data_IF_263898748390
#
_entry.id   IF_263898748390
#
_cell.length_a   1.000
_cell.length_b   1.000
_cell.length_c   1.000
_cell.angle_alpha   90.00
_cell.angle_beta   90.00
_cell.angle_gamma   90.00
#
_symmetry.space_group_name_H-M   'P 1'
#
loop_
_entity.id
_entity.type
_entity.pdbx_description
1 polymer ?
#
# COMPACT_ATOMS: atom_id res chain seq x y z
N UNK A 1 26.17 -10.45 0.83
CA UNK A 1 25.07 -9.20 0.91
C UNK A 1 25.00 -8.67 -0.72
N UNK A 2 25.86 -9.02 -1.36
CA UNK A 2 25.90 -8.83 -2.79
C UNK A 2 24.52 -9.41 -3.35
N UNK A 3 24.50 -10.55 -3.31
CA UNK A 3 23.08 -11.83 -3.91
C UNK A 3 21.50 -10.92 -3.63
N UNK A 4 21.35 -10.90 -2.21
CA UNK A 4 20.67 -10.05 -1.39
C UNK A 4 19.88 -9.08 -2.11
N UNK A 5 20.99 -7.86 -2.13
CA UNK A 5 20.82 -6.45 -2.99
C UNK A 5 20.13 -6.53 -4.26
N UNK A 6 20.94 -7.54 -4.97
CA UNK A 6 20.36 -7.99 -6.43
C UNK A 6 18.96 -8.88 -6.68
N UNK A 7 19.24 -9.64 -5.73
CA UNK A 7 17.07 -10.52 -5.92
C UNK A 7 16.41 -8.92 -5.34
N UNK A 8 16.54 -8.64 -4.36
CA UNK A 8 15.81 -7.20 -4.13
C UNK A 8 15.65 -6.17 -5.02
N UNK A 9 16.54 -5.82 -5.54
CA UNK A 9 16.53 -4.66 -7.16
C UNK A 9 15.40 -5.08 -8.11
N UNK A 10 15.81 -6.70 -8.35
CA UNK A 10 15.22 -7.24 -9.27
C UNK A 10 13.93 -7.21 -9.23
N UNK A 11 13.14 -7.98 -8.16
CA UNK A 11 11.85 -7.49 -7.57
C UNK A 11 11.21 -6.70 -7.47
N UNK A 12 12.30 -5.84 -7.31
CA UNK A 12 11.60 -4.08 -7.28
C UNK A 12 11.21 -3.53 -9.08
N UNK A 13 12.14 -3.64 -9.24
CA UNK A 13 11.94 -3.57 -10.63
C UNK A 13 10.95 -3.96 -11.84
N UNK A 14 11.01 -5.49 -11.57
CA UNK A 14 9.93 -6.34 -11.69
C UNK A 14 8.47 -5.83 -11.35
N UNK A 15 8.07 -5.71 -10.15
CA UNK A 15 6.59 -5.29 -9.56
C UNK A 15 6.35 -3.90 -10.02
N UNK A 16 7.34 -2.87 -9.87
CA UNK A 16 7.03 -1.23 -10.32
C UNK A 16 6.54 -1.44 -11.89
N UNK A 17 6.88 -2.62 -12.59
CA UNK A 17 6.37 -2.43 -13.93
C UNK A 17 5.39 -3.29 -14.13
N UNK A 18 4.76 -3.64 -13.09
CA UNK A 18 3.33 -4.61 -12.99
C UNK A 18 2.08 -3.62 -13.28
N UNK A 19 1.08 -3.97 -14.13
CA UNK A 19 0.23 -3.08 -14.87
C UNK A 19 -0.96 -2.99 -13.69
N UNK A 20 -1.11 -3.94 -13.51
CA UNK A 20 -2.04 -3.92 -11.59
C UNK A 20 -2.00 -3.16 -10.76
N UNK A 21 -0.57 -3.50 -10.04
CA UNK A 21 -0.10 -2.12 -9.16
C UNK A 21 0.00 -0.64 -9.41
N UNK A 22 0.09 -0.51 -10.98
CA UNK A 22 0.33 0.99 -11.61
C UNK A 22 -1.16 0.86 -11.64
N UNK A 23 -2.46 0.35 -12.21
CA UNK A 23 -3.47 1.09 -12.51
C UNK A 23 -4.15 0.84 -10.92
N UNK A 24 -4.07 -0.13 -10.17
CA UNK A 24 -4.48 0.67 -8.24
C UNK A 24 -3.84 1.68 -7.84
N UNK A 25 -2.68 1.99 -8.04
CA UNK A 25 -2.47 3.47 -7.75
C UNK A 25 -3.17 4.43 -8.56
N UNK A 26 -3.61 4.40 -9.53
CA UNK A 26 -4.14 5.67 -10.34
C UNK A 26 -5.37 5.37 -9.66
N UNK A 27 -6.26 4.61 -9.76
CA UNK A 27 -7.70 4.58 -9.40
C UNK A 27 -7.48 5.05 -7.79
N UNK A 28 -6.54 5.39 -6.72
CA UNK A 28 -6.47 5.52 -5.75
C UNK A 28 -6.12 6.85 -5.79
N UNK A 29 -5.45 7.69 -6.63
CA UNK A 29 -4.98 8.75 -6.76
C UNK A 29 -6.45 9.90 -7.39
N UNK A 30 -7.28 8.91 -8.60
CA UNK A 30 -8.38 9.36 -8.51
C UNK A 30 -9.16 9.54 -7.79
N UNK A 31 -9.70 8.42 -6.70
CA UNK A 31 -10.71 8.52 -5.29
C UNK A 31 -9.80 9.80 -4.91
N UNK A 32 -8.75 10.06 -4.21
CA UNK A 32 -8.15 10.83 -3.41
C UNK A 32 -8.80 12.12 -3.75
N UNK A 33 -8.81 12.73 -5.60
CA UNK A 33 -8.89 13.79 -6.68
C UNK A 33 -10.27 13.73 -6.05
N UNK A 34 -11.47 12.73 -6.60
CA UNK A 34 -12.88 13.10 -6.16
C UNK A 34 -13.32 13.11 -5.19
N UNK A 35 -12.28 12.85 -4.22
CA UNK A 35 -12.95 13.58 -2.32
C UNK A 35 -12.92 14.74 -2.74
N UNK A 36 -12.16 16.00 -3.23
CA UNK A 36 -12.55 17.39 -2.72
C UNK A 36 -13.49 17.59 -4.26
N UNK A 37 -14.29 17.04 -4.72
CA UNK A 37 -15.68 16.99 -5.53
C UNK A 37 -16.66 16.79 -4.34
N UNK A 38 -16.60 15.56 -3.56
CA UNK A 38 -17.83 15.18 -2.26
C UNK A 38 -17.78 16.26 -1.33
N UNK A 39 -16.23 16.44 -1.22
CA UNK A 39 -15.99 17.32 0.33
C UNK A 39 -16.92 18.84 -0.60
N UNK A 40 -17.23 19.60 -1.40
CA UNK A 40 -18.02 20.33 -1.62
C UNK A 40 -19.15 20.38 -1.55
N UNK A 41 -20.16 19.35 -1.12
CA UNK A 41 -21.55 18.80 -1.16
C UNK A 41 -21.57 18.84 0.19
N UNK A 42 -20.35 19.28 1.17
CA UNK A 42 -20.81 19.07 2.46
C UNK A 42 -20.09 20.46 3.10
N UNK A 43 -21.14 21.15 3.54
CA UNK A 43 -20.93 22.58 4.56
C UNK A 43 -20.29 22.41 5.66
N UNK A 44 -19.07 22.94 5.56
CA UNK A 44 -18.52 23.09 6.22
C UNK A 44 -17.15 21.71 7.19
N UNK A 45 -17.26 20.50 6.60
CA UNK A 45 -16.38 19.50 7.05
C UNK A 45 -15.48 19.41 5.97
N UNK A 46 -15.25 19.64 4.76
CA UNK A 46 -14.36 19.80 3.42
C UNK A 46 -13.29 19.43 3.80
N UNK A 47 -11.88 19.55 4.65
CA UNK A 47 -10.55 18.57 5.25
C UNK A 47 -10.76 17.71 5.44
N UNK A 48 -11.77 17.45 6.78
CA UNK A 48 -12.20 16.19 7.29
C UNK A 48 -12.36 15.09 6.33
N UNK A 49 -13.33 15.08 4.83
CA UNK A 49 -13.92 14.43 4.16
C UNK A 49 -12.67 14.00 3.53
N UNK A 50 -11.84 15.03 2.84
CA UNK A 50 -10.83 14.89 2.28
C UNK A 50 -9.84 14.08 2.97
N UNK A 51 -9.46 14.20 4.52
CA UNK A 51 -8.31 13.29 5.17
C UNK A 51 -8.65 11.78 4.82
N UNK A 52 -10.49 11.72 5.13
CA UNK A 52 -10.68 10.45 5.90
C UNK A 52 -11.02 9.62 4.34
N UNK A 53 -11.53 9.61 3.46
CA UNK A 53 -11.32 9.62 2.18
C UNK A 53 -10.11 9.37 1.48
N UNK A 54 -9.66 9.73 1.87
CA UNK A 54 -7.43 9.70 1.46
C UNK A 54 -6.86 8.88 2.47
N UNK A 55 -7.63 8.87 3.27
CA UNK A 55 -6.44 7.52 3.84
C UNK A 55 -6.86 6.66 3.40
N UNK A 56 -8.19 6.39 3.71
CA UNK A 56 -9.19 5.22 3.17
C UNK A 56 -8.68 4.56 2.27
N UNK A 57 -8.53 5.20 1.16
CA UNK A 57 -7.96 4.67 -0.38
C UNK A 57 -6.80 4.59 -0.54
N UNK A 58 -5.43 4.98 0.53
CA UNK A 58 -4.45 4.61 0.49
C UNK A 58 -4.28 3.45 1.59
N UNK A 59 -5.30 3.47 2.26
CA UNK A 59 -5.51 2.02 2.84
C UNK A 59 -6.26 0.59 2.03
N UNK A 60 -7.08 0.99 1.34
CA UNK A 60 -7.58 -0.11 0.85
C UNK A 60 -7.15 -0.57 -0.62
N UNK A 61 -6.34 0.67 -1.66
CA UNK A 61 -5.80 -0.03 -2.70
C UNK A 61 -4.10 -0.34 -1.93
N UNK A 62 -3.69 0.39 -1.48
CA UNK A 62 -2.59 -0.55 -0.93
C UNK A 62 -2.52 -2.20 0.07
N UNK A 63 -3.41 -1.85 0.13
CA UNK A 63 -4.33 -3.34 0.43
C UNK A 63 -3.87 -4.26 -0.62
N UNK A 64 -4.79 -3.83 -1.53
CA UNK A 64 -4.43 -4.56 -2.44
C UNK A 64 -3.61 -4.60 -3.20
N UNK A 65 -2.55 -4.04 -3.66
CA UNK A 65 -1.36 -3.67 -3.94
C UNK A 65 -0.57 -4.99 -3.18
N UNK A 66 -0.49 -4.84 -1.51
CA UNK A 66 0.37 -5.73 -0.78
C UNK A 66 0.02 -6.94 -1.47
N UNK A 67 -1.25 -6.82 -1.40
CA UNK A 67 -1.65 -8.94 -1.84
C UNK A 67 -1.60 -9.48 -2.81
N UNK A 68 -1.86 -8.55 -4.43
CA UNK A 68 -1.58 -8.81 -5.48
C UNK A 68 -0.05 -8.95 -6.07
N UNK A 69 0.68 -7.85 -5.57
CA UNK A 69 2.12 -8.03 -5.62
C UNK A 69 2.83 -9.25 -4.67
N UNK A 70 2.61 -9.52 -3.34
CA UNK A 70 3.30 -10.38 -2.86
C UNK A 70 2.81 -11.88 -3.61
N UNK A 71 1.37 -12.19 -4.17
CA UNK A 71 1.38 -13.64 -4.65
C UNK A 71 1.61 -13.56 -5.95
N UNK A 72 1.57 -12.76 -6.78
CA UNK A 72 2.02 -12.92 -8.36
C UNK A 72 3.54 -13.37 -8.42
N UNK A 73 4.35 -12.35 -7.72
CA UNK A 73 5.52 -12.92 -7.46
C UNK A 73 5.53 -14.21 -7.43
N UNK A 74 5.07 -15.14 -6.35
CA UNK A 74 5.49 -16.46 -6.33
C UNK A 74 5.33 -17.21 -7.54
N UNK A 75 3.31 -16.78 -7.81
CA UNK A 75 3.15 -17.55 -9.01
C UNK A 75 3.76 -17.44 -10.21
N UNK A 76 4.53 -16.42 -10.84
CA UNK A 76 5.56 -16.66 -11.82
C UNK A 76 6.34 -17.39 -11.74
N UNK A 77 7.05 -17.68 -10.43
CA UNK A 77 7.88 -18.00 -10.64
C UNK A 77 7.75 -19.85 -10.43
N UNK A 78 6.52 -20.51 -9.63
CA UNK A 78 6.50 -21.50 -10.32
C UNK A 78 5.91 -22.29 -11.36
N UNK A 79 5.43 -21.28 -12.38
CA UNK A 79 4.63 -21.32 -13.64
C UNK A 79 6.09 -21.39 -14.13
N UNK A 80 7.08 -20.57 -14.22
CA UNK A 80 8.31 -20.54 -14.91
C UNK A 80 9.47 -21.81 -14.85
N UNK A 81 9.18 -22.77 -13.72
CA UNK A 81 9.93 -23.77 -13.74
C UNK A 81 11.56 -23.09 -13.37
N UNK A 82 11.69 -21.47 -13.35
CA UNK A 82 12.74 -21.43 -12.86
C UNK A 82 13.53 -21.61 -11.68
N UNK A 83 13.58 -22.63 -11.13
CA UNK A 83 13.90 -23.68 -10.01
C UNK A 83 15.31 -23.90 -10.40
N UNK A 84 15.73 -24.42 -11.79
CA UNK A 84 16.68 -24.72 -12.49
C UNK A 84 17.54 -23.43 -12.81
N UNK A 85 17.17 -22.46 -13.11
CA UNK A 85 18.22 -21.36 -13.14
C UNK A 85 18.91 -20.97 -11.84
N UNK A 86 18.30 -21.12 -10.89
CA UNK A 86 19.14 -21.58 -9.66
C UNK A 86 19.59 -21.72 -9.05
N UNK A 87 19.30 -22.97 -9.38
CA UNK A 87 20.97 -24.17 -9.15
C UNK A 87 22.24 -23.45 -9.28
N UNK A 88 22.16 -22.52 -10.30
CA UNK A 88 23.80 -22.34 -11.03
C UNK A 88 24.30 -21.40 -10.69
N UNK A 89 23.82 -20.57 -9.31
CA UNK A 89 24.26 -19.78 -8.63
C UNK A 89 24.15 -20.41 -7.23
N UNK A 90 24.80 -19.96 -5.89
CA UNK A 90 25.29 -20.47 -4.72
C UNK A 90 24.38 -19.13 -3.75
N UNK A 91 22.96 -18.95 -4.08
CA UNK A 91 22.25 -18.06 -2.94
C UNK A 91 21.60 -18.93 -2.18
N UNK A 92 21.74 -18.46 -0.90
CA UNK A 92 20.32 -19.69 0.11
C UNK A 92 18.93 -18.90 0.04
N UNK A 93 18.17 -20.14 0.66
CA UNK A 93 16.93 -20.47 0.81
C UNK A 93 16.51 -18.75 1.07
N UNK A 94 17.52 -18.47 2.40
CA UNK A 94 17.25 -17.63 3.28
C UNK A 94 16.96 -16.16 2.69
N UNK A 95 18.41 -16.19 2.24
CA UNK A 95 18.53 -14.84 0.81
C UNK A 95 17.61 -14.34 -0.07
N UNK A 96 17.08 -15.76 -0.43
CA UNK A 96 16.19 -15.42 -1.76
C UNK A 96 14.50 -14.91 -1.13
N UNK A 97 14.34 -15.79 0.26
CA UNK A 97 12.97 -15.04 0.24
C UNK A 97 12.95 -13.74 0.68
N UNK A 98 13.74 -13.37 2.00
CA UNK A 98 14.04 -11.88 2.45
C UNK A 98 14.39 -11.04 1.22
N UNK A 99 15.57 -11.30 0.29
CA UNK A 99 15.77 -10.71 -0.59
C UNK A 99 14.48 -9.89 -1.55
N UNK A 100 13.41 -11.24 -1.77
CA UNK A 100 12.10 -10.88 -2.23
C UNK A 100 11.05 -10.08 -1.48
N UNK A 101 11.05 -10.45 -0.29
CA UNK A 101 10.11 -9.59 0.61
C UNK A 101 11.00 -8.26 0.79
N UNK A 102 11.94 -7.77 0.76
CA UNK A 102 12.41 -6.51 0.73
C UNK A 102 12.49 -5.71 -0.75
N UNK A 103 12.14 -6.60 -1.79
CA UNK A 103 11.96 -6.07 -3.25
C UNK A 103 10.55 -5.32 -2.69
N UNK A 104 9.36 -6.19 -2.63
CA UNK A 104 8.14 -6.09 -2.77
C UNK A 104 7.75 -4.96 -1.80
N UNK A 105 8.85 -5.06 -0.12
CA UNK A 105 8.04 -3.99 0.25
C UNK A 105 8.77 -2.38 -0.34
N UNK A 106 9.61 -2.24 -1.04
CA UNK A 106 10.85 -1.25 -1.65
C UNK A 106 9.30 -0.69 -2.43
N UNK A 107 8.69 -1.58 -3.34
CA UNK A 107 7.79 -1.18 -4.05
C UNK A 107 6.21 -0.64 -3.68
N UNK A 108 6.06 -1.51 -2.52
CA UNK A 108 5.07 -0.61 -1.32
C UNK A 108 5.60 0.66 -0.72
N UNK A 109 6.39 0.48 -0.78
CA UNK A 109 6.72 2.10 0.08
C UNK A 109 6.70 2.93 -1.14
N UNK A 110 7.28 2.59 -2.44
CA UNK A 110 7.66 3.69 -3.53
C UNK A 110 5.73 3.69 -4.17
N UNK A 111 4.99 3.04 -3.98
CA UNK A 111 3.94 3.08 -4.47
C UNK A 111 2.77 4.13 -3.27
N UNK A 112 3.17 3.78 -1.78
CA UNK A 112 2.38 4.54 -0.90
C UNK A 112 3.39 6.05 -0.96
N UNK A 113 4.22 6.20 -1.56
CA UNK A 113 4.74 7.92 -1.48
C UNK A 113 4.36 8.74 -2.66
N UNK A 114 3.77 7.84 -4.12
CA UNK A 114 2.88 8.15 -4.91
C UNK A 114 1.91 8.81 -4.58
N UNK A 115 0.78 7.92 -3.43
CA UNK A 115 -0.39 8.39 -2.92
C UNK A 115 -0.03 9.13 -2.47
N UNK A 116 0.88 9.32 -1.14
CA UNK A 116 0.87 10.63 -0.13
C UNK A 116 1.18 11.66 -0.64
N UNK A 117 1.52 11.56 -1.69
CA UNK A 117 2.46 13.17 -2.73
C UNK A 117 0.91 13.77 -3.12
N UNK A 118 0.44 12.85 -3.83
CA UNK A 118 -0.86 12.89 -4.40
C UNK A 118 -2.06 13.27 -3.42
N UNK A 119 -1.69 12.77 -2.56
CA UNK A 119 -2.97 13.05 -0.97
C UNK A 119 -2.50 14.73 -0.40
N UNK A 120 -1.67 14.88 -0.67
CA UNK A 120 -1.32 16.27 -0.41
C UNK A 120 -0.86 17.39 -1.35
N UNK A 121 -1.17 16.98 -2.32
CA UNK A 121 -1.00 17.77 -3.76
C UNK A 121 -2.52 18.89 -3.30
N UNK A 122 -3.43 17.50 -2.84
CA UNK A 122 -5.23 17.68 -3.10
C UNK A 122 -5.36 18.86 -1.71
N UNK A 123 -4.50 18.63 -0.80
CA UNK A 123 -5.14 19.30 0.02
C UNK A 123 -3.97 20.65 0.07
N UNK A 124 -3.06 20.75 -0.53
CA UNK A 124 -2.41 21.99 -0.57
C UNK A 124 -3.49 22.71 -1.84
N UNK A 125 -3.48 22.07 -3.08
CA UNK A 125 -4.68 23.01 -3.48
C UNK A 125 -6.01 23.42 -2.61
N UNK A 126 -6.86 22.44 -1.86
CA UNK A 126 -7.45 23.11 -1.11
C UNK A 126 -7.51 24.34 -0.42
N UNK A 127 -5.91 24.62 0.28
CA UNK A 127 -5.76 25.17 1.17
C UNK A 127 -5.29 26.50 0.63
N UNK A 128 -4.83 26.77 -0.78
CA UNK A 128 -4.67 27.59 -1.91
C UNK A 128 -6.49 28.19 -2.33
N UNK A 129 -7.20 27.29 -2.79
CA UNK A 129 -8.48 28.32 -2.93
C UNK A 129 -9.37 28.36 -2.39
N UNK A 130 -9.20 28.01 -0.59
CA UNK A 130 -10.01 28.32 0.48
C UNK A 130 -9.92 29.96 1.00
N UNK A 131 -10.75 30.69 1.23
CA UNK A 131 -10.60 31.75 2.00
C UNK A 131 -9.96 31.94 3.07
N UNK A 132 -9.59 32.63 3.86
CA UNK A 132 -8.91 32.69 5.31
C UNK A 132 -10.21 32.71 6.01
N UNK A 133 -11.19 33.41 6.24
CA UNK A 133 -12.15 33.26 7.00
C UNK A 133 -12.76 31.59 7.21
N UNK A 134 -12.49 30.82 6.55
CA UNK A 134 -12.92 29.44 6.14
C UNK A 134 -12.12 28.56 7.07
N UNK A 135 -10.90 28.88 6.61
CA UNK A 135 -9.19 27.92 7.14
C UNK A 135 -9.07 28.34 8.70
N UNK A 136 -9.72 29.62 8.95
CA UNK A 136 -9.89 29.91 10.41
C UNK A 136 -10.54 28.38 11.08
N UNK A 137 -12.03 28.35 10.48
CA UNK A 137 -12.91 27.58 11.34
C UNK A 137 -12.18 25.84 11.36
N UNK A 138 -11.51 25.89 10.17
CA UNK A 138 -11.12 24.34 10.05
C UNK A 138 -10.31 23.95 11.89
N UNK A 139 -10.70 22.57 12.27
CA UNK A 139 -9.84 22.61 13.46
C UNK A 139 -8.65 21.96 13.34
N UNK A 140 -8.25 21.57 11.93
CA UNK A 140 -6.60 21.39 11.89
C UNK A 140 -6.11 21.90 10.59
N UNK A 141 -5.01 22.66 10.12
CA UNK A 141 -4.67 23.10 8.64
C UNK A 141 -4.62 21.91 8.13
N UNK A 142 -5.07 22.23 6.76
CA UNK A 142 -4.90 21.08 5.42
C UNK A 142 -4.31 20.75 5.65
N UNK A 143 -2.95 20.69 5.54
CA UNK A 143 -1.43 20.22 5.52
C UNK A 143 -1.21 19.86 6.72
N UNK A 144 -1.71 19.05 7.38
CA UNK A 144 -1.00 18.49 8.66
C UNK A 144 -0.07 17.53 8.42
N UNK A 145 1.12 17.86 8.65
CA UNK A 145 2.50 16.83 9.17
C UNK A 145 1.81 15.51 10.09
N UNK A 146 1.03 15.15 10.55
CA UNK A 146 0.58 14.29 11.31
C UNK A 146 -0.05 13.09 10.17
N UNK A 147 -0.55 13.76 9.37
CA UNK A 147 -0.77 12.45 8.19
C UNK A 147 0.05 11.95 7.65
N UNK A 148 1.43 12.15 7.69
CA UNK A 148 2.54 11.53 7.44
C UNK A 148 3.19 10.31 7.93
N UNK A 149 2.33 10.65 9.51
CA UNK A 149 2.52 9.24 10.33
C UNK A 149 1.27 8.43 10.43
N UNK A 150 0.10 8.84 9.75
CA UNK A 150 -0.65 7.58 9.43
C UNK A 150 -0.21 7.15 7.91
N UNK A 151 0.29 7.83 7.21
CA UNK A 151 0.71 6.87 5.91
C UNK A 151 2.05 6.14 6.05
N UNK A 152 3.14 6.47 7.52
CA UNK A 152 3.72 5.73 7.61
C UNK A 152 3.14 4.04 8.60
N UNK A 153 2.04 4.35 9.23
CA UNK A 153 1.34 3.34 10.36
C UNK A 153 0.87 2.33 8.79
N UNK A 154 -0.22 2.96 7.90
CA UNK A 154 -0.29 2.26 6.96
C UNK A 154 0.60 1.38 5.94
N UNK A 155 1.80 2.28 6.20
CA UNK A 155 2.93 1.62 5.29
C UNK A 155 3.25 -0.02 6.59
N UNK A 156 3.31 0.52 7.60
CA UNK A 156 3.82 -0.61 8.36
C UNK A 156 2.68 -1.90 8.56
N UNK A 157 1.39 -1.45 8.45
CA UNK A 157 0.53 -2.41 8.17
C UNK A 157 0.75 -3.36 7.00
N UNK A 158 0.42 -2.69 5.87
CA UNK A 158 0.83 -2.84 4.65
C UNK A 158 2.19 -4.01 4.58
N UNK A 159 3.13 -3.93 4.95
CA UNK A 159 4.18 -4.19 5.04
C UNK A 159 3.95 -5.93 5.47
N UNK A 160 3.80 -5.83 7.25
CA UNK A 160 3.16 -6.77 7.36
C UNK A 160 2.11 -8.05 6.75
N UNK A 161 0.94 -7.72 6.15
CA UNK A 161 0.29 -8.07 5.17
C UNK A 161 1.01 -8.64 4.17
N UNK A 162 1.70 -7.88 3.47
CA UNK A 162 2.90 -8.59 2.14
C UNK A 162 3.89 -9.89 3.00
N UNK A 163 4.18 -9.25 4.21
CA UNK A 163 4.72 -10.84 5.11
C UNK A 163 4.09 -11.97 4.98
N UNK A 164 2.67 -12.15 5.89
CA UNK A 164 1.26 -13.06 5.54
C UNK A 164 0.95 -13.49 4.52
N UNK A 165 0.93 -12.53 2.99
CA UNK A 165 0.48 -12.57 1.73
C UNK A 165 2.07 -13.74 0.90
N UNK A 166 3.13 -13.46 1.39
CA UNK A 166 4.01 -13.87 1.19
C UNK A 166 4.16 -15.75 1.83
N UNK A 167 4.35 -15.95 3.01
CA UNK A 167 3.99 -17.06 4.03
C UNK A 167 2.91 -17.81 3.63
N UNK A 168 1.78 -17.27 2.89
CA UNK A 168 0.46 -18.23 2.30
C UNK A 168 1.11 -18.63 0.84
N UNK A 169 1.98 -17.65 0.05
CA UNK A 169 1.75 -18.39 -1.16
C UNK A 169 3.30 -18.81 -1.15
N UNK A 170 4.00 -19.62 -0.48
CA UNK A 170 4.80 -20.59 -0.36
C UNK A 170 4.56 -21.68 -0.54
N UNK A 171 2.64 -22.41 -0.17
CA UNK A 171 2.36 -23.33 0.13
C UNK A 171 0.93 -23.76 -0.30
N UNK A 172 0.14 -22.48 -0.87
CA UNK A 172 -0.80 -22.15 -1.49
C UNK A 172 -1.06 -22.03 -3.05
N UNK A 173 -2.39 -21.93 -3.32
CA UNK A 173 -2.30 -21.33 -4.61
C UNK A 173 -2.72 -20.01 -4.76
N UNK A 174 -2.17 -18.99 -5.95
CA UNK A 174 -2.76 -17.68 -5.60
C UNK A 174 -3.63 -17.05 -4.94
N UNK A 175 -4.81 -18.10 -5.70
CA UNK A 175 -6.37 -17.54 -5.31
C UNK A 175 -6.50 -17.98 -3.38
N UNK A 176 -6.05 -18.85 -3.29
CA UNK A 176 -6.12 -19.44 -1.97
C UNK A 176 -5.16 -18.63 -0.88
N UNK A 177 -4.30 -18.35 -1.21
CA UNK A 177 -3.28 -17.42 -0.68
C UNK A 177 -4.24 -15.68 -0.91
N UNK A 178 -4.50 -15.53 -1.43
CA UNK A 178 -5.20 -14.18 -1.63
C UNK A 178 -6.58 -14.19 -0.52
N UNK A 179 -7.25 -15.40 -0.98
CA UNK A 179 -8.26 -15.24 0.40
C UNK A 179 -7.96 -15.58 1.55
N UNK A 180 -7.01 -16.82 2.11
CA UNK A 180 -6.31 -16.48 3.53
C UNK A 180 -5.92 -15.27 4.39
N UNK A 181 -5.24 -14.65 3.14
CA UNK A 181 -4.50 -12.74 3.70
C UNK A 181 -5.74 -12.25 3.95
N UNK A 182 -6.79 -11.89 2.93
CA UNK A 182 -7.62 -11.06 3.28
C UNK A 182 -8.50 -11.22 4.47
N UNK A 183 -9.07 -12.89 4.88
CA UNK A 183 -9.42 -13.38 6.07
C UNK A 183 -8.17 -12.89 7.24
N UNK A 184 -7.30 -12.92 7.48
CA UNK A 184 -6.43 -12.59 8.02
C UNK A 184 -6.56 -11.12 8.51
N UNK A 185 -6.81 -10.11 7.55
CA UNK A 185 -6.50 -8.97 7.64
C UNK A 185 -7.58 -8.40 8.16
N UNK A 186 -8.83 -8.83 7.77
CA UNK A 186 -10.46 -8.42 8.09
C UNK A 186 -10.62 -8.96 9.51
N UNK A 187 -9.83 -10.34 9.98
CA UNK A 187 -10.12 -10.83 11.89
C UNK A 187 -9.36 -9.82 12.59
N UNK A 188 -8.22 -9.52 11.63
CA UNK A 188 -6.91 -8.13 12.66
C UNK A 188 -8.09 -6.69 12.87
N UNK A 189 -8.74 -6.55 12.11
CA UNK A 189 -9.52 -5.35 11.79
C UNK A 189 -10.65 -5.32 12.76
N UNK A 190 -10.99 -6.25 12.81
CA UNK A 190 -12.40 -6.63 14.00
C UNK A 190 -11.79 -6.53 15.00
N UNK A 191 -10.64 -7.41 15.84
CA UNK A 191 -10.08 -7.84 16.63
C UNK A 191 -9.79 -6.15 17.63
N UNK A 192 -9.14 -5.48 16.28
CA UNK A 192 -8.65 -4.11 16.73
C UNK A 192 -10.46 -3.48 17.90
N UNK A 193 -11.35 -3.29 16.70
CA UNK A 193 -12.76 -2.35 17.06
C UNK A 193 -12.95 -3.02 18.28
N UNK A 194 -13.00 -4.23 18.48
CA UNK A 194 -13.43 -5.00 19.94
C UNK A 194 -12.90 -4.96 21.37
N UNK A 195 -11.19 -4.21 20.95
CA UNK A 195 -10.53 -4.12 22.15
C UNK A 195 -10.99 -1.89 22.07
N UNK A 196 -11.48 -1.25 21.33
CA UNK A 196 -12.04 0.13 21.38
C UNK A 196 -12.93 0.23 22.01
N UNK A 197 -14.32 -0.33 22.17
CA UNK A 197 -15.71 -0.51 22.93
C UNK A 197 -15.11 -1.39 24.22
N UNK A 198 -14.21 -1.80 24.49
CA UNK A 198 -14.18 -2.13 26.17
C UNK A 198 -13.39 -1.48 27.11
#
# INVERSE_FOLDING_TARGET
MRALGTVAIGVFKESIRDRVAYNLVLFAVLLMAASFLLAQLTAGQDVKIIKDLGLASASAFGLFIAIFIGISLVAREVDRRSIYSLLAKPVTRNQFILGKYLGLALTLVANLTVMAVAFYVVLAYLDSITPENVRAAWEAPATDPRMLKAFALIGIELLLVTAVALFFSTFSSPMLSAALTFAVYVIGQFSADLRQHR
#
